data_IF_931469887174
#
_entry.id   IF_931469887174
#
_cell.length_a   1.000
_cell.length_b   1.000
_cell.length_c   1.000
_cell.angle_alpha   90.00
_cell.angle_beta   90.00
_cell.angle_gamma   90.00
#
_symmetry.space_group_name_H-M   'P 1'
#
loop_
_entity.id
_entity.type
_entity.pdbx_description
1 polymer ?
#
# COMPACT_ATOMS: atom_id res chain seq x y z
N UNK A 1 13.80 7.92 19.49
CA UNK A 1 14.59 6.75 18.25
C UNK A 1 14.16 6.86 17.55
N UNK A 2 15.46 7.17 16.40
CA UNK A 2 14.86 7.15 14.76
C UNK A 2 14.51 6.17 14.04
N UNK A 3 13.54 6.97 13.72
CA UNK A 3 12.60 5.72 12.22
C UNK A 3 14.29 5.36 11.80
N UNK A 4 13.83 3.85 11.46
CA UNK A 4 14.60 3.22 10.76
C UNK A 4 13.77 2.01 9.66
N UNK A 5 14.40 2.62 8.39
CA UNK A 5 13.15 2.23 7.20
C UNK A 5 13.45 0.46 7.04
N UNK A 6 14.30 0.18 6.98
CA UNK A 6 15.06 -1.54 6.62
C UNK A 6 14.43 -1.77 8.53
N UNK A 7 14.28 -1.65 9.41
CA UNK A 7 14.07 -2.51 10.70
C UNK A 7 12.60 -1.98 10.80
N UNK A 8 11.80 -1.16 10.41
CA UNK A 8 10.42 -0.52 10.73
C UNK A 8 9.52 -1.54 9.43
N UNK A 9 10.32 -1.76 8.11
CA UNK A 9 9.96 -2.55 7.00
C UNK A 9 9.91 -4.04 7.75
N UNK A 10 11.06 -4.35 8.23
CA UNK A 10 10.43 -6.16 8.93
C UNK A 10 9.38 -6.24 10.08
N UNK A 11 9.34 -4.65 10.71
CA UNK A 11 7.39 -4.99 11.54
C UNK A 11 6.30 -5.04 10.94
N UNK A 12 6.64 -3.76 9.76
CA UNK A 12 4.92 -3.87 9.12
C UNK A 12 4.83 -4.58 8.27
N UNK A 13 5.87 -5.22 7.31
CA UNK A 13 5.55 -5.56 6.07
C UNK A 13 4.67 -7.15 6.31
N UNK A 14 5.05 -7.87 7.66
CA UNK A 14 3.84 -8.80 7.44
C UNK A 14 2.55 -7.97 7.69
N UNK A 15 2.53 -7.44 8.45
CA UNK A 15 0.74 -6.35 8.31
C UNK A 15 0.22 -6.09 7.41
N UNK A 16 1.25 -5.64 6.33
CA UNK A 16 0.54 -5.03 5.17
C UNK A 16 0.30 -6.21 4.81
N UNK A 17 0.85 -7.09 4.00
CA UNK A 17 0.51 -8.46 3.08
C UNK A 17 -1.02 -9.11 3.77
N UNK A 18 -1.22 -9.18 5.33
CA UNK A 18 -2.45 -9.49 6.12
C UNK A 18 -3.23 -8.79 5.96
N UNK A 19 -3.24 -7.15 5.73
CA UNK A 19 -4.24 -6.01 5.41
C UNK A 19 -4.35 -6.80 3.91
N UNK A 20 -3.71 -6.39 3.18
CA UNK A 20 -4.21 -7.15 1.73
C UNK A 20 -5.60 -8.16 1.70
N UNK A 21 -4.44 -9.07 1.92
CA UNK A 21 -5.23 -10.54 1.76
C UNK A 21 -6.97 -10.55 3.36
N UNK A 22 -6.49 -9.55 4.35
CA UNK A 22 -8.20 -8.76 4.70
C UNK A 22 -8.92 -8.19 3.72
N UNK A 23 -8.81 -7.00 3.12
CA UNK A 23 -9.61 -6.55 2.32
C UNK A 23 -10.15 -7.11 1.42
N UNK A 24 -9.30 -7.95 0.47
CA UNK A 24 -9.66 -8.50 -0.32
C UNK A 24 -11.20 -9.91 0.36
N UNK A 25 -10.67 -9.96 1.35
CA UNK A 25 -11.79 -11.45 1.78
C UNK A 25 -13.02 -10.43 1.91
N UNK A 26 -12.82 -9.23 2.65
CA UNK A 26 -14.13 -8.18 2.92
C UNK A 26 -14.76 -7.60 2.28
N UNK A 27 -14.41 -7.58 0.60
CA UNK A 27 -15.02 -6.62 -0.52
C UNK A 27 -15.85 -7.43 -0.56
N UNK A 28 -16.51 -8.92 -0.39
CA UNK A 28 -17.97 -9.44 -0.41
C UNK A 28 -19.34 -8.90 0.10
N UNK A 29 -18.30 -8.57 1.09
CA UNK A 29 -19.28 -8.34 2.61
C UNK A 29 -19.58 -6.70 2.72
N UNK A 30 -19.23 -6.02 1.64
CA UNK A 30 -19.74 -4.66 1.39
C UNK A 30 -19.97 -4.61 0.23
N UNK A 31 -20.48 -5.01 -0.44
CA UNK A 31 -21.23 -5.05 -1.73
C UNK A 31 -22.59 -4.44 -1.39
N UNK A 32 -23.36 -4.64 -0.45
CA UNK A 32 -24.47 -3.65 -0.24
C UNK A 32 -24.16 -2.47 0.69
N UNK A 33 -23.08 -2.32 1.04
CA UNK A 33 -22.64 -0.99 1.53
C UNK A 33 -21.49 0.12 1.25
N UNK A 34 -22.21 0.58 0.49
CA UNK A 34 -21.31 1.77 -0.44
C UNK A 34 -20.29 2.48 0.82
N UNK A 35 -21.28 3.30 1.82
CA UNK A 35 -19.90 3.91 2.82
C UNK A 35 -18.94 3.25 3.32
N UNK A 36 -19.10 1.49 3.88
CA UNK A 36 -18.08 0.62 4.30
C UNK A 36 -17.35 0.40 3.13
N UNK A 37 -18.21 0.35 1.74
CA UNK A 37 -16.84 0.28 0.87
C UNK A 37 -15.87 1.09 0.75
N UNK A 38 -16.17 2.38 0.54
CA UNK A 38 -15.47 3.77 0.27
C UNK A 38 -14.22 3.75 2.03
N UNK A 39 -14.77 3.32 2.91
CA UNK A 39 -14.44 3.49 4.02
C UNK A 39 -12.97 2.34 3.92
N UNK A 40 -13.59 1.05 3.53
CA UNK A 40 -12.31 0.00 3.73
C UNK A 40 -11.44 0.62 2.08
N UNK A 41 -11.95 1.07 1.30
CA UNK A 41 -10.51 1.68 -0.17
C UNK A 41 -9.96 2.66 0.81
N UNK A 42 -10.09 3.63 1.32
CA UNK A 42 -9.71 4.76 1.77
C UNK A 42 -7.99 4.17 3.01
N UNK A 43 -8.77 3.42 3.73
CA UNK A 43 -8.12 2.96 4.45
C UNK A 43 -6.66 1.84 3.78
N UNK A 44 -7.28 1.03 3.11
CA UNK A 44 -6.02 0.17 2.24
C UNK A 44 -5.71 1.06 1.13
N UNK A 45 -5.79 2.16 1.19
CA UNK A 45 -5.06 2.78 -0.27
C UNK A 45 -3.96 3.96 0.54
N UNK A 46 -4.90 4.50 1.56
CA UNK A 46 -3.65 4.74 2.08
C UNK A 46 -2.35 3.70 3.00
N UNK A 47 -3.08 2.95 2.86
CA UNK A 47 -1.80 2.05 3.58
C UNK A 47 -1.17 1.66 2.51
N UNK A 48 -1.54 1.19 1.34
CA UNK A 48 -0.54 1.25 0.24
C UNK A 48 0.32 2.13 0.40
N UNK A 49 -0.06 3.60 -0.32
CA UNK A 49 1.21 4.41 -0.30
C UNK A 49 1.99 4.96 1.02
N UNK A 50 1.83 4.61 1.80
CA UNK A 50 2.12 4.64 3.31
C UNK A 50 3.63 3.53 3.08
N UNK A 51 2.83 2.46 2.57
CA UNK A 51 4.00 1.44 2.82
C UNK A 51 5.04 1.63 1.88
N UNK A 52 4.57 2.02 0.48
CA UNK A 52 5.63 2.44 -0.57
C UNK A 52 7.02 2.94 -0.22
N UNK A 53 6.55 3.79 0.78
CA UNK A 53 7.67 4.81 1.29
C UNK A 53 9.38 3.68 2.11
N UNK A 54 8.35 2.78 2.97
CA UNK A 54 8.96 1.97 3.49
C UNK A 54 9.84 1.30 2.40
N UNK A 55 9.34 1.04 1.25
CA UNK A 55 10.30 0.46 -0.07
C UNK A 55 11.97 1.10 -0.04
N UNK A 56 11.69 2.46 -0.44
CA UNK A 56 12.60 3.61 -0.69
C UNK A 56 13.02 4.38 0.11
N UNK A 57 12.26 4.82 1.87
CA UNK A 57 12.41 5.19 2.76
C UNK A 57 14.04 5.66 2.95
N UNK A 58 14.76 4.33 3.56
CA UNK A 58 16.27 4.10 3.54
C UNK A 58 17.02 4.65 2.50
N UNK A 59 16.80 4.58 1.20
CA UNK A 59 17.61 5.25 0.20
C UNK A 59 17.54 5.94 0.02
N UNK A 60 16.06 7.05 -0.11
CA UNK A 60 15.70 8.01 -0.36
C UNK A 60 15.98 8.84 0.51
N UNK A 61 16.10 8.60 2.02
CA UNK A 61 16.42 9.21 3.48
C UNK A 61 15.26 10.29 3.71
N UNK A 62 14.20 9.88 3.12
CA UNK A 62 12.75 10.27 3.45
C UNK A 62 11.39 10.18 4.78
N UNK A 63 10.89 10.57 5.72
CA UNK A 63 10.38 9.98 7.04
C UNK A 63 9.04 10.73 6.74
N UNK A 64 8.34 10.47 5.83
CA UNK A 64 7.48 11.55 5.95
C UNK A 64 5.76 10.36 6.03
N UNK A 65 4.74 11.17 6.90
CA UNK A 65 3.89 10.01 6.41
C UNK A 65 2.58 10.90 5.48
N UNK A 66 2.83 12.19 4.79
CA UNK A 66 2.12 12.54 4.07
C UNK A 66 1.50 12.02 2.74
N UNK A 67 1.00 11.76 2.43
CA UNK A 67 0.57 10.89 1.45
C UNK A 67 1.10 10.77 -0.15
N UNK A 68 0.78 12.56 -0.42
CA UNK A 68 1.38 13.03 -1.86
C UNK A 68 2.92 12.97 -1.64
N UNK A 69 3.93 13.57 -0.62
CA UNK A 69 5.03 12.78 -0.82
C UNK A 69 5.76 11.33 -0.84
N UNK A 70 4.72 10.64 0.10
CA UNK A 70 5.24 9.19 -0.10
C UNK A 70 4.85 9.19 -2.07
N UNK A 71 4.12 9.62 -2.44
CA UNK A 71 3.96 9.09 -3.22
C UNK A 71 5.27 9.34 -4.86
N UNK A 72 5.40 11.12 -4.53
CA UNK A 72 6.42 11.41 -5.33
C UNK A 72 8.03 11.01 -4.96
N UNK A 73 8.23 10.96 -4.08
CA UNK A 73 9.58 9.62 -3.55
C UNK A 73 9.39 8.11 -4.70
N UNK A 74 8.59 7.57 -4.29
CA UNK A 74 7.93 6.39 -4.90
C UNK A 74 8.06 6.61 -6.42
N UNK A 75 7.70 7.71 -6.81
CA UNK A 75 7.46 7.60 -8.27
C UNK A 75 8.92 7.70 -9.44
N UNK A 76 9.83 8.47 -8.23
CA UNK A 76 11.10 8.28 -8.63
C UNK A 76 12.01 7.35 -8.62
N UNK A 77 11.59 6.65 -7.73
CA UNK A 77 12.40 5.35 -7.83
C UNK A 77 11.91 3.89 -8.65
N UNK A 78 10.33 3.90 -8.94
CA UNK A 78 9.35 3.31 -9.62
C UNK A 78 8.75 3.89 -10.79
N UNK A 79 9.19 4.67 -11.77
CA UNK A 79 8.79 5.38 -12.47
C UNK A 79 7.04 4.61 -13.28
N UNK A 80 7.80 3.75 -13.87
CA UNK A 80 6.95 2.28 -14.37
C UNK A 80 5.66 1.62 -13.44
N UNK A 81 5.69 2.33 -12.19
CA UNK A 81 4.84 2.25 -11.49
C UNK A 81 4.03 3.07 -11.08
N UNK A 82 4.63 4.20 -11.20
CA UNK A 82 4.02 5.71 -10.85
C UNK A 82 2.50 5.88 -11.08
N UNK A 83 1.99 5.37 -12.16
CA UNK A 83 0.53 5.80 -12.35
C UNK A 83 -0.27 5.07 -11.55
N UNK A 84 -0.35 3.71 -11.16
CA UNK A 84 -1.07 2.89 -10.28
C UNK A 84 -0.86 3.54 -9.31
N UNK A 85 0.37 3.98 -8.65
CA UNK A 85 0.46 4.34 -7.25
C UNK A 85 -0.30 5.72 -7.38
N UNK A 86 -0.20 6.86 -8.27
CA UNK A 86 -0.87 8.29 -8.11
C UNK A 86 -2.62 7.67 -8.27
N UNK A 87 -2.98 6.84 -8.51
CA UNK A 87 -4.90 5.88 -8.85
C UNK A 87 -4.51 5.39 -7.29
N UNK A 88 -3.40 5.07 -6.60
CA UNK A 88 -4.35 4.43 -4.96
C UNK A 88 -4.22 6.07 -4.14
N UNK A 89 -3.09 6.93 -4.67
CA UNK A 89 -3.03 8.49 -4.09
C UNK A 89 -4.71 8.65 -4.10
N UNK A 90 -5.45 9.11 -5.22
CA UNK A 90 -6.53 9.59 -5.42
C UNK A 90 -7.75 8.55 -4.24
N UNK A 91 -7.62 7.48 -4.74
CA UNK A 91 -8.51 6.74 -4.18
C UNK A 91 -8.66 6.68 -2.59
N UNK A 92 -7.35 6.95 -2.01
CA UNK A 92 -6.96 7.40 -0.62
C UNK A 92 -8.03 8.51 -0.46
N UNK A 93 -7.52 9.91 -1.08
CA UNK A 93 -8.49 10.75 -0.87
C UNK A 93 -9.85 10.77 -1.20
N UNK A 94 -10.10 10.21 -2.26
CA UNK A 94 -11.73 10.22 -2.99
C UNK A 94 -11.88 8.51 -3.07
N UNK A 95 -12.14 7.67 -1.79
CA UNK A 95 -12.44 6.77 -2.26
C UNK A 95 -13.78 6.38 -2.88
N UNK A 96 -13.52 5.03 -3.53
CA UNK A 96 -14.47 4.61 -4.41
C UNK A 96 -14.89 3.22 -3.62
N UNK A 97 -16.49 3.03 -4.05
CA UNK A 97 -17.49 2.08 -3.90
C UNK A 97 -17.14 0.95 -4.39
N UNK A 98 -16.58 1.14 -5.72
CA UNK A 98 -16.30 0.18 -7.32
C UNK A 98 -15.34 -0.79 -6.28
N UNK A 99 -15.98 -2.39 -6.36
CA UNK A 99 -15.40 -3.15 -5.63
C UNK A 99 -14.24 -3.60 -6.45
N UNK A 100 -14.42 -3.55 -8.20
CA UNK A 100 -13.62 -3.97 -9.04
C UNK A 100 -12.26 -3.12 -9.54
N UNK A 101 -12.66 -1.99 -8.89
CA UNK A 101 -11.40 -0.85 -9.17
C UNK A 101 -10.66 -0.96 -8.15
N UNK A 102 -11.25 -1.17 -6.58
CA UNK A 102 -9.88 -1.82 -5.84
C UNK A 102 -9.66 -3.32 -5.73
N UNK A 103 -10.43 -4.13 -5.70
CA UNK A 103 -9.89 -5.20 -6.19
C UNK A 103 -8.81 -5.02 -7.39
N UNK A 104 -8.92 -4.91 -8.14
CA UNK A 104 -8.04 -4.74 -9.50
C UNK A 104 -6.86 -3.94 -9.47
N UNK A 105 -6.76 -3.11 -8.37
CA UNK A 105 -5.74 -2.38 -8.14
C UNK A 105 -4.70 -3.27 -6.59
N UNK A 106 -5.44 -3.58 -5.80
CA UNK A 106 -5.22 -4.46 -4.95
C UNK A 106 -4.27 -5.99 -6.01
N UNK A 107 -4.90 -6.27 -7.01
CA UNK A 107 -4.21 -7.22 -7.35
C UNK A 107 -2.87 -7.76 -8.31
N UNK A 108 -3.09 -6.10 -8.80
CA UNK A 108 -1.95 -5.98 -9.34
C UNK A 108 -0.90 -4.76 -8.48
N UNK A 109 -1.30 -3.51 -8.10
CA UNK A 109 0.13 -2.67 -7.01
C UNK A 109 0.13 -3.53 -6.10
N UNK A 110 -1.26 -3.61 -5.34
CA UNK A 110 -0.85 -4.34 -3.79
C UNK A 110 0.11 -5.61 -3.80
N UNK A 111 -0.26 -6.51 -4.53
CA UNK A 111 0.50 -7.88 -4.89
C UNK A 111 1.81 -7.23 -5.10
N UNK A 112 1.92 -6.78 -6.20
CA UNK A 112 3.66 -5.92 -6.83
C UNK A 112 4.47 -5.45 -5.60
N UNK A 113 3.57 -4.90 -4.58
CA UNK A 113 4.05 -3.89 -3.77
C UNK A 113 4.86 -4.67 -2.81
N UNK A 114 3.59 -5.67 -2.23
CA UNK A 114 4.26 -7.00 -1.44
C UNK A 114 5.37 -7.65 -1.74
N UNK A 115 5.23 -8.31 -3.37
CA UNK A 115 6.68 -8.82 -3.58
C UNK A 115 7.91 -7.85 -3.56
N UNK A 116 7.79 -6.83 -3.80
CA UNK A 116 8.73 -5.95 -4.29
C UNK A 116 9.59 -6.20 -2.91
N UNK A 117 9.14 -5.58 -1.90
CA UNK A 117 9.01 -5.61 -0.28
C UNK A 117 10.16 -6.65 -0.14
N UNK A 118 9.28 -8.08 -0.27
CA UNK A 118 9.90 -9.04 -0.08
C UNK A 118 11.41 -9.13 -0.41
N UNK A 119 11.55 -8.67 -1.90
CA UNK A 119 12.76 -9.13 -2.40
C UNK A 119 14.09 -8.43 -2.16
N UNK A 120 13.37 -7.17 -1.58
CA UNK A 120 14.13 -6.01 -0.82
C UNK A 120 14.61 -6.68 0.82
N UNK A 121 13.50 -6.78 1.49
CA UNK A 121 13.96 -7.24 3.28
C UNK A 121 13.48 -9.26 2.62
N UNK A 122 14.76 -9.55 1.95
CA UNK A 122 14.29 -11.05 2.36
C UNK A 122 14.04 -11.75 3.68
N UNK A 123 14.29 -10.99 4.78
CA UNK A 123 14.59 -12.18 6.10
C UNK A 123 13.49 -11.42 6.57
N UNK A 124 12.56 -10.77 6.42
CA UNK A 124 11.24 -10.12 6.25
C UNK A 124 10.00 -11.30 5.81
N UNK A 125 10.41 -11.98 5.09
CA UNK A 125 9.32 -12.79 4.29
C UNK A 125 8.22 -13.46 5.44
N UNK A 126 7.14 -13.07 4.89
CA UNK A 126 5.82 -14.04 5.68
C UNK A 126 5.91 -15.29 5.43
N UNK A 127 5.54 -16.00 6.21
CA UNK A 127 5.40 -17.18 6.20
C UNK A 127 4.04 -17.39 6.31
N UNK A 128 3.30 -17.90 5.07
CA UNK A 128 2.30 -18.11 4.75
C UNK A 128 1.64 -19.57 5.54
#
# INVERSE_FOLDING_TARGET
PSYRPGRDASAHLPIFHKDINLVKQEIPDFMQDPLGMKELCGWIMRRIVRTSLELIGEDARVFTRDLYPCYEHFARYYPARAAEMYRALELAVFPTSDAKVISDLLNDLGIWLCSEIARKYPDVVVRS
#
